data_IF_594544762579
#
_entry.id   IF_594544762579
#
_cell.length_a   1.000
_cell.length_b   1.000
_cell.length_c   1.000
_cell.angle_alpha   90.00
_cell.angle_beta   90.00
_cell.angle_gamma   90.00
#
_symmetry.space_group_name_H-M   'P 1'
#
loop_
_entity.id
_entity.type
_entity.pdbx_description
1 polymer ?
#
# COMPACT_ATOMS: atom_id res chain seq x y z
N UNK A 1 -0.71 -14.16 -4.40
CA UNK A 1 -1.04 -13.93 -5.13
C UNK A 1 -0.80 -13.71 -6.47
N UNK A 2 -1.46 -13.57 -7.60
CA UNK A 2 -0.35 -13.55 -8.66
C UNK A 2 0.32 -12.56 -8.89
N UNK A 3 1.62 -12.68 -9.06
CA UNK A 3 2.74 -11.81 -9.70
C UNK A 3 1.91 -10.47 -10.41
N UNK A 4 1.45 -10.40 -11.59
CA UNK A 4 1.28 -9.53 -12.32
C UNK A 4 0.04 -8.82 -11.73
N UNK A 5 -0.79 -9.46 -10.89
CA UNK A 5 -1.64 -7.99 -9.94
C UNK A 5 -1.39 -7.95 -9.46
N UNK A 6 -0.53 -8.39 -9.11
CA UNK A 6 0.93 -6.90 -7.30
C UNK A 6 1.39 -6.02 -7.89
N UNK A 7 2.02 -6.44 -9.14
CA UNK A 7 3.07 -5.35 -10.33
C UNK A 7 1.56 -4.09 -10.53
N UNK A 8 0.18 -4.57 -10.47
CA UNK A 8 -1.05 -3.19 -11.20
C UNK A 8 -1.19 -2.53 -10.11
N UNK A 9 -1.49 -3.39 -8.44
CA UNK A 9 -1.72 -2.35 -7.15
C UNK A 9 -0.53 -1.76 -7.05
N UNK A 10 0.86 -2.52 -7.19
CA UNK A 10 1.77 -1.29 -6.48
C UNK A 10 1.66 0.51 -7.77
N UNK A 11 1.63 -0.33 -9.15
CA UNK A 11 1.30 0.97 -9.48
C UNK A 11 -0.03 1.82 -9.46
N UNK A 12 -0.64 1.54 -9.07
CA UNK A 12 -1.52 1.92 -8.71
C UNK A 12 -1.88 2.79 -7.41
N UNK A 13 -0.78 2.50 -6.58
CA UNK A 13 -0.24 3.01 -5.26
C UNK A 13 0.58 4.28 -5.63
N UNK A 14 1.76 4.36 -6.64
CA UNK A 14 2.57 4.95 -7.22
C UNK A 14 1.41 6.35 -8.08
N UNK A 15 0.79 6.05 -8.64
CA UNK A 15 -0.30 7.09 -9.14
C UNK A 15 -0.62 7.65 -8.13
N UNK A 16 -1.57 6.93 -7.06
CA UNK A 16 -2.21 7.89 -5.73
C UNK A 16 -0.99 8.65 -5.38
N UNK A 17 -0.20 8.39 -5.00
CA UNK A 17 0.64 9.41 -4.46
C UNK A 17 1.32 10.78 -5.47
N UNK A 18 1.41 10.40 -7.07
CA UNK A 18 1.36 11.20 -8.18
C UNK A 18 -0.09 12.31 -7.69
N UNK A 19 -1.27 11.37 -7.36
CA UNK A 19 -2.63 12.44 -7.74
C UNK A 19 -2.35 13.38 -6.73
N UNK A 20 -2.01 12.78 -5.67
CA UNK A 20 -1.45 13.68 -4.18
C UNK A 20 -0.88 15.04 -4.37
N UNK A 21 0.62 14.75 -5.01
CA UNK A 21 1.11 15.41 -5.77
C UNK A 21 0.66 16.73 -6.45
N UNK A 22 0.08 16.40 -7.48
CA UNK A 22 -0.76 17.08 -8.30
C UNK A 22 -2.23 18.23 -7.62
N UNK A 23 -2.52 17.64 -7.13
CA UNK A 23 -3.73 17.82 -6.54
C UNK A 23 -3.07 18.89 -5.22
N UNK A 24 -2.36 19.04 -4.81
CA UNK A 24 -1.64 19.75 -4.13
C UNK A 24 -0.54 21.18 -4.86
N UNK A 25 -0.73 21.10 -5.74
CA UNK A 25 0.00 22.24 -6.87
C UNK A 25 -1.10 23.31 -7.42
N UNK A 26 -0.67 24.58 -6.88
CA UNK A 26 -1.32 25.49 -6.91
C UNK A 26 -1.68 25.77 -8.68
N UNK A 27 -0.93 25.75 -9.49
CA UNK A 27 -0.90 25.80 -10.93
C UNK A 27 -2.39 24.70 -11.29
N UNK A 28 -2.74 23.22 -10.81
CA UNK A 28 -3.53 22.62 -10.82
C UNK A 28 -4.62 23.32 -10.27
N UNK A 29 -4.90 23.58 -8.50
CA UNK A 29 -6.12 24.22 -8.37
C UNK A 29 -6.35 25.47 -9.05
N UNK A 30 -5.97 25.79 -9.31
CA UNK A 30 -6.00 27.28 -9.71
C UNK A 30 -7.17 26.74 -11.21
N UNK A 31 -6.70 25.71 -12.10
CA UNK A 31 -7.68 25.10 -13.21
C UNK A 31 -8.47 23.89 -12.78
N UNK A 32 -9.95 24.88 -12.75
CA UNK A 32 -11.00 23.97 -11.89
C UNK A 32 -11.19 23.03 -12.84
N UNK A 33 -11.39 22.56 -13.83
CA UNK A 33 -10.87 21.61 -14.93
C UNK A 33 -10.06 20.05 -14.77
N UNK A 34 -9.09 20.67 -14.84
CA UNK A 34 -8.07 19.60 -14.45
C UNK A 34 -8.06 19.20 -12.52
N UNK A 35 -7.80 20.12 -11.98
CA UNK A 35 -8.64 19.65 -10.55
C UNK A 35 -9.42 18.76 -10.25
N UNK A 36 -10.89 18.91 -10.94
CA UNK A 36 -11.77 18.17 -11.03
C UNK A 36 -11.62 16.73 -11.33
N UNK A 37 -11.08 16.75 -12.55
CA UNK A 37 -10.39 15.31 -13.33
C UNK A 37 -9.53 14.47 -12.57
N UNK A 38 -8.43 15.38 -11.95
CA UNK A 38 -7.98 14.79 -11.33
C UNK A 38 -8.44 14.20 -9.84
N UNK A 39 -8.90 15.11 -9.30
CA UNK A 39 -9.98 14.92 -7.89
C UNK A 39 -10.86 13.17 -8.05
N UNK A 40 -11.80 13.40 -9.13
CA UNK A 40 -12.69 12.19 -9.75
C UNK A 40 -11.21 11.17 -9.96
N UNK A 41 -10.65 10.94 -10.47
CA UNK A 41 -9.09 9.92 -10.25
C UNK A 41 -8.62 9.12 -9.64
N UNK A 42 -8.52 10.38 -8.30
CA UNK A 42 -7.77 10.11 -7.07
C UNK A 42 -9.18 9.29 -6.05
N UNK A 43 -10.21 10.11 -6.42
CA UNK A 43 -11.48 9.41 -5.15
C UNK A 43 -11.77 7.64 -6.02
N UNK A 44 -11.63 7.36 -7.01
CA UNK A 44 -12.16 5.94 -7.79
C UNK A 44 -10.71 5.45 -7.63
N UNK A 45 -9.29 5.69 -7.78
CA UNK A 45 -8.59 4.84 -6.72
C UNK A 45 -8.26 4.49 -5.33
N UNK A 46 -8.56 5.32 -4.26
CA UNK A 46 -8.38 5.50 -3.17
C UNK A 46 -8.97 4.31 -2.63
N UNK A 47 -10.38 3.78 -2.80
CA UNK A 47 -10.94 2.22 -2.26
C UNK A 47 -9.94 1.33 -2.27
N UNK A 48 -9.40 1.44 -3.42
CA UNK A 48 -8.61 0.05 -4.55
C UNK A 48 -7.49 0.17 -3.30
N UNK A 49 -6.56 1.56 -3.06
CA UNK A 49 -5.59 1.48 -2.46
C UNK A 49 -5.86 1.19 -0.36
N UNK A 50 -7.04 1.39 -0.12
CA UNK A 50 -7.03 1.37 1.09
C UNK A 50 -7.60 -0.31 1.18
N UNK A 51 -8.24 -1.01 0.37
CA UNK A 51 -7.76 -2.83 0.46
C UNK A 51 -6.58 -3.08 -0.08
N UNK A 52 -5.79 -2.74 -0.29
CA UNK A 52 -4.93 -3.25 -0.84
C UNK A 52 -3.36 -2.84 0.16
N UNK A 53 -3.40 -1.82 1.28
CA UNK A 53 -2.83 -1.40 2.09
C UNK A 53 -3.13 -2.18 3.68
N UNK A 54 -4.66 -2.81 3.27
CA UNK A 54 -4.98 -3.40 4.98
C UNK A 54 -4.44 -4.73 4.52
N UNK A 55 -4.28 -5.53 3.27
CA UNK A 55 -3.94 -7.05 2.66
C UNK A 55 -2.21 -6.74 3.11
N UNK A 56 -1.60 -5.54 2.71
CA UNK A 56 0.16 -5.53 3.22
C UNK A 56 0.03 -5.62 4.42
N UNK A 57 -0.48 -5.11 5.36
CA UNK A 57 -0.63 -4.81 6.54
C UNK A 57 -0.41 -6.69 7.36
N UNK A 58 -1.86 -7.16 7.08
CA UNK A 58 -2.05 -8.13 7.15
C UNK A 58 -1.34 -9.33 7.45
N UNK A 59 -0.64 -9.27 5.61
CA UNK A 59 0.30 -10.36 5.26
C UNK A 59 1.72 -10.01 5.82
N UNK A 60 2.00 -8.67 6.14
CA UNK A 60 3.36 -8.65 7.17
C UNK A 60 3.32 -8.72 8.47
N UNK A 61 1.88 -8.88 8.98
CA UNK A 61 1.77 -9.45 10.49
C UNK A 61 1.68 -10.51 10.70
N UNK A 62 1.23 -11.15 9.44
CA UNK A 62 1.33 -12.60 9.31
C UNK A 62 2.97 -13.32 9.36
N UNK A 63 3.47 -12.70 8.27
CA UNK A 63 4.71 -12.98 7.97
C UNK A 63 5.45 -12.64 9.73
N UNK A 64 5.63 -11.47 10.14
CA UNK A 64 6.22 -11.24 11.39
C UNK A 64 5.67 -12.37 12.57
N UNK A 65 4.91 -12.59 12.69
CA UNK A 65 4.26 -13.42 13.52
C UNK A 65 5.14 -14.83 13.59
N UNK A 66 4.81 -15.97 12.20
CA UNK A 66 5.62 -16.58 11.93
C UNK A 66 7.17 -16.32 12.72
N UNK A 67 8.41 -15.83 11.87
CA UNK A 67 9.07 -15.13 12.06
C UNK A 67 9.53 -14.47 13.78
N UNK A 68 8.46 -14.50 14.56
CA UNK A 68 8.83 -14.82 16.26
C UNK A 68 8.71 -15.77 16.75
N UNK A 69 7.70 -16.66 16.23
CA UNK A 69 7.07 -18.31 16.13
C UNK A 69 8.76 -18.77 16.25
N UNK A 70 9.52 -18.53 15.03
CA UNK A 70 10.59 -19.30 14.88
C UNK A 70 12.01 -18.85 16.02
N UNK A 71 11.87 -18.07 16.22
CA UNK A 71 13.36 -17.34 17.14
C UNK A 71 12.97 -17.72 18.45
N UNK A 72 11.53 -17.98 18.82
CA UNK A 72 11.06 -18.65 20.39
C UNK A 72 12.01 -20.46 20.11
N UNK A 73 10.87 -20.39 19.14
CA UNK A 73 11.40 -22.12 18.77
C UNK A 73 12.70 -22.44 18.97
N UNK A 74 13.74 -21.67 18.60
CA UNK A 74 15.17 -22.02 18.33
C UNK A 74 15.97 -21.18 19.89
N UNK A 75 15.28 -20.40 20.29
CA UNK A 75 15.73 -20.11 21.81
C UNK A 75 15.06 -21.38 22.64
N UNK A 76 14.34 -21.90 22.72
CA UNK A 76 14.05 -22.97 23.47
C UNK A 76 15.00 -24.08 23.02
N UNK A 77 14.91 -24.09 21.97
CA UNK A 77 16.07 -25.38 21.72
C UNK A 77 17.76 -24.99 22.05
N UNK A 78 18.06 -23.87 22.05
CA UNK A 78 19.33 -23.78 22.58
C UNK A 78 19.23 -23.54 23.95
N UNK A 79 18.37 -23.75 25.01
CA UNK A 79 18.11 -23.49 26.16
C UNK A 79 17.55 -24.48 26.56
N UNK A 80 17.76 -25.64 26.12
CA UNK A 80 17.81 -27.58 25.74
C UNK A 80 19.15 -28.47 25.88
N UNK A 81 20.20 -27.61 25.24
CA UNK A 81 21.25 -28.41 25.22
C UNK A 81 22.04 -27.71 26.83
#
# INVERSE_FOLDING_TARGET
MKESLHLKLEKLLERQEELEGLLSDPEIISNQNKFRVLSQEYAEIRPIMICFNQYLKITKNIENSHDMLKENDNEIRELAE
#
